data_IF_087352297353
#
_entry.id   IF_087352297353
#
_cell.length_a   1.000
_cell.length_b   1.000
_cell.length_c   1.000
_cell.angle_alpha   90.00
_cell.angle_beta   90.00
_cell.angle_gamma   90.00
#
_symmetry.space_group_name_H-M   'P 1'
#
loop_
_entity.id
_entity.type
_entity.pdbx_description
1 polymer ?
#
# COMPACT_ATOMS: atom_id res chain seq x y z
N UNK A 1 -12.32 8.04 -15.40
CA UNK A 1 -11.70 9.19 -14.53
C UNK A 1 -10.90 9.78 -15.46
N UNK A 2 -11.77 11.60 -16.12
CA UNK A 2 -10.91 12.01 -16.88
C UNK A 2 -9.28 12.51 -16.40
N UNK A 3 -8.43 12.57 -17.52
CA UNK A 3 -7.03 12.72 -17.33
C UNK A 3 -6.89 14.56 -16.44
N UNK A 4 -7.27 15.15 -16.70
CA UNK A 4 -7.47 16.61 -16.21
C UNK A 4 -7.61 16.61 -14.34
N UNK A 5 -8.65 15.47 -14.04
CA UNK A 5 -8.89 15.63 -12.62
C UNK A 5 -7.78 14.65 -12.13
N UNK A 6 -7.14 13.92 -12.83
CA UNK A 6 -6.11 12.87 -12.23
C UNK A 6 -5.18 13.86 -11.86
N UNK A 7 -4.44 14.62 -13.17
CA UNK A 7 -3.53 15.75 -13.05
C UNK A 7 -3.12 16.66 -11.71
N UNK A 8 -5.03 17.44 -11.61
CA UNK A 8 -5.30 18.17 -10.12
C UNK A 8 -5.27 17.27 -9.06
N UNK A 9 -5.43 16.19 -8.91
CA UNK A 9 -5.27 15.15 -7.46
C UNK A 9 -3.88 15.36 -7.48
N UNK A 10 -3.05 15.25 -8.11
CA UNK A 10 -1.35 14.40 -8.12
C UNK A 10 -0.80 15.95 -8.12
N UNK A 11 -1.17 16.98 -8.65
CA UNK A 11 -0.34 18.71 -8.49
C UNK A 11 -0.62 18.97 -7.11
N UNK A 12 -2.02 19.20 -7.03
CA UNK A 12 -2.44 19.89 -5.81
C UNK A 12 -3.05 18.55 -4.26
N UNK A 13 -2.33 17.93 -4.68
CA UNK A 13 -2.32 16.44 -3.64
C UNK A 13 -3.55 16.32 -2.70
N UNK A 14 -4.95 16.80 -4.08
CA UNK A 14 -6.14 16.45 -3.69
C UNK A 14 -6.99 14.77 -3.14
N UNK A 15 -7.63 14.69 -1.96
CA UNK A 15 -7.88 13.46 -2.20
C UNK A 15 -9.24 12.99 -2.80
N UNK A 16 -9.71 12.40 -3.98
CA UNK A 16 -10.71 12.45 -4.59
C UNK A 16 -12.04 11.91 -4.39
N UNK A 17 -12.22 12.27 -3.19
CA UNK A 17 -13.48 11.92 -2.20
C UNK A 17 -14.88 11.29 -2.87
N UNK A 18 -15.07 12.15 -4.26
CA UNK A 18 -16.04 11.42 -4.98
C UNK A 18 -16.30 10.44 -5.45
N UNK A 19 -14.95 10.14 -6.17
CA UNK A 19 -14.10 8.72 -6.35
C UNK A 19 -14.92 7.62 -5.84
N UNK A 20 -13.70 8.04 -4.34
CA UNK A 20 -14.04 6.76 -3.46
C UNK A 20 -15.45 6.32 -2.75
N UNK A 21 -16.54 7.19 -3.08
CA UNK A 21 -17.88 7.29 -2.54
C UNK A 21 -18.35 6.76 -3.75
N UNK A 22 -18.32 6.51 -4.83
CA UNK A 22 -18.15 5.79 -5.69
C UNK A 22 -17.66 4.42 -6.58
N UNK A 23 -16.51 4.09 -5.41
CA UNK A 23 -16.14 2.69 -5.64
C UNK A 23 -16.82 2.33 -4.00
N UNK A 24 -17.06 2.69 -3.07
CA UNK A 24 -18.10 2.32 -2.13
C UNK A 24 -19.30 1.90 -2.88
N UNK A 25 -20.17 2.46 -3.18
CA UNK A 25 -21.22 2.03 -3.67
C UNK A 25 -21.42 1.02 -4.54
N UNK A 26 -20.32 0.55 -5.40
CA UNK A 26 -19.81 -0.33 -6.48
C UNK A 26 -19.50 -1.04 -5.28
N UNK A 27 -19.35 -0.93 -4.09
CA UNK A 27 -19.58 -2.45 -3.04
C UNK A 27 -17.89 -3.10 -3.19
N UNK A 28 -17.21 -2.24 -3.75
CA UNK A 28 -15.66 -2.55 -3.90
C UNK A 28 -14.71 -2.60 -2.59
N UNK A 29 -15.49 -1.89 -1.35
CA UNK A 29 -14.51 -2.23 -0.26
C UNK A 29 -15.00 -3.30 0.48
N UNK A 30 -15.94 -4.48 -0.22
CA UNK A 30 -16.73 -5.42 0.81
C UNK A 30 -15.63 -6.75 0.10
N UNK A 31 -14.73 -6.68 -0.24
CA UNK A 31 -13.81 -7.59 -1.40
C UNK A 31 -13.09 -8.52 -0.53
N UNK A 32 -12.31 -7.65 1.03
CA UNK A 32 -12.16 -8.34 1.75
C UNK A 32 -12.60 -8.76 2.78
N UNK A 33 -14.18 -8.41 3.18
CA UNK A 33 -14.75 -8.73 4.30
C UNK A 33 -15.80 -9.28 3.78
N UNK A 34 -15.95 -10.72 5.05
CA UNK A 34 -17.10 -11.93 5.17
C UNK A 34 -18.43 -10.94 4.81
N UNK A 35 -19.89 -12.03 4.11
CA UNK A 35 -20.67 -12.18 3.90
C UNK A 35 -21.30 -11.00 5.13
N UNK A 36 -21.06 -11.91 6.51
CA UNK A 36 -21.97 -11.55 7.78
C UNK A 36 -21.54 -10.28 8.20
N UNK A 37 -20.74 -9.51 7.87
CA UNK A 37 -20.42 -8.13 8.28
C UNK A 37 -20.54 -7.44 6.73
N UNK A 38 -21.23 -7.59 5.69
CA UNK A 38 -21.91 -6.78 4.51
C UNK A 38 -21.14 -6.66 3.82
N UNK A 39 -19.58 -7.95 3.56
CA UNK A 39 -19.16 -7.89 2.10
C UNK A 39 -19.45 -9.51 1.50
N UNK A 40 -18.59 -9.17 0.45
CA UNK A 40 -18.40 -10.45 -0.88
C UNK A 40 -17.66 -11.95 -0.76
N UNK A 41 -17.64 -11.43 0.55
CA UNK A 41 -16.53 -12.56 1.13
C UNK A 41 -14.74 -12.19 0.82
N UNK A 42 -13.49 -13.27 1.02
CA UNK A 42 -12.04 -12.88 0.79
C UNK A 42 -11.89 -13.35 -0.66
N UNK A 43 -11.67 -12.34 -1.30
CA UNK A 43 -11.31 -12.29 -2.54
C UNK A 43 -9.89 -11.20 -2.67
N UNK A 44 -8.61 -12.09 -2.85
CA UNK A 44 -7.40 -11.30 -2.60
C UNK A 44 -7.17 -11.09 -4.61
N UNK A 45 -7.70 -11.75 -5.46
CA UNK A 45 -7.57 -12.14 -6.96
C UNK A 45 -8.22 -10.64 -7.10
N UNK A 46 -9.19 -10.87 -7.02
CA UNK A 46 -10.24 -9.60 -7.32
C UNK A 46 -9.67 -8.35 -6.86
N UNK A 47 -9.27 -8.09 -5.19
CA UNK A 47 -8.57 -6.96 -4.53
C UNK A 47 -7.88 -6.88 -5.49
N UNK A 48 -6.85 -7.58 -5.99
CA UNK A 48 -5.76 -7.30 -6.98
C UNK A 48 -5.56 -6.79 -8.34
N UNK A 49 -6.89 -7.47 -8.69
CA UNK A 49 -7.16 -6.83 -10.21
C UNK A 49 -7.42 -5.43 -9.60
N UNK A 50 -8.58 -4.89 -8.88
CA UNK A 50 -9.32 -3.79 -8.72
C UNK A 50 -8.11 -2.72 -8.53
N UNK A 51 -7.08 -2.98 -7.67
CA UNK A 51 -5.46 -2.24 -7.22
C UNK A 51 -4.58 -1.48 -8.77
N UNK A 52 -4.58 -3.18 -9.47
CA UNK A 52 -3.76 -2.92 -10.61
C UNK A 52 -4.55 -1.55 -11.57
N UNK A 53 -6.08 -1.90 -11.26
CA UNK A 53 -6.62 -1.14 -12.82
C UNK A 53 -6.64 0.59 -11.99
N UNK A 54 -6.76 0.49 -10.46
CA UNK A 54 -7.12 1.95 -9.80
C UNK A 54 -5.72 2.81 -9.99
N UNK A 55 -4.52 2.04 -9.39
CA UNK A 55 -3.46 2.52 -9.97
C UNK A 55 -2.80 2.50 -11.62
N UNK A 56 -3.40 1.93 -12.23
CA UNK A 56 -3.02 2.36 -13.95
C UNK A 56 -3.44 3.49 -13.73
N UNK A 57 -4.09 3.97 -13.42
CA UNK A 57 -5.22 5.82 -13.81
C UNK A 57 -4.59 6.79 -12.74
N UNK A 58 -4.69 6.45 -11.46
CA UNK A 58 -3.86 7.11 -9.93
C UNK A 58 -3.39 6.92 -9.15
N UNK A 59 -2.66 6.82 -8.67
CA UNK A 59 -2.26 6.53 -6.92
C UNK A 59 -3.19 7.02 -6.22
N UNK A 60 -3.37 8.31 -6.60
CA UNK A 60 -4.24 9.28 -5.39
C UNK A 60 -5.88 8.17 -5.62
N UNK A 61 -6.13 7.61 -6.33
CA UNK A 61 -7.24 6.64 -6.16
C UNK A 61 -7.34 5.54 -5.57
N UNK A 62 -5.85 4.83 -6.42
CA UNK A 62 -5.36 3.11 -5.44
C UNK A 62 -5.00 3.46 -4.48
N UNK A 63 -4.48 4.69 -3.91
CA UNK A 63 -3.94 4.22 -2.32
C UNK A 63 -4.84 4.41 -1.08
N UNK A 64 -6.28 4.90 -0.82
CA UNK A 64 -7.50 5.19 -0.54
C UNK A 64 -8.39 3.68 -0.38
N UNK A 65 -8.15 3.09 -1.70
CA UNK A 65 -9.31 1.76 -1.92
C UNK A 65 -8.15 0.81 -0.84
N UNK A 66 -6.48 0.77 -1.27
CA UNK A 66 -6.01 0.29 -0.35
C UNK A 66 -6.51 0.40 0.98
N UNK A 67 -6.29 1.65 1.41
CA UNK A 67 -6.31 1.80 2.82
C UNK A 67 -7.91 1.29 3.50
N UNK A 68 -8.86 1.28 2.57
CA UNK A 68 -10.06 0.84 3.40
C UNK A 68 -10.16 -0.52 2.67
N UNK A 69 -10.19 -0.84 1.93
CA UNK A 69 -10.46 -2.35 1.77
C UNK A 69 -9.54 -3.39 1.71
N UNK A 70 -8.11 -3.06 2.55
CA UNK A 70 -7.01 -4.06 2.46
C UNK A 70 -6.34 -3.67 4.34
N UNK A 71 -6.20 -1.71 4.63
CA UNK A 71 -5.82 -2.07 5.82
C UNK A 71 -6.77 -1.84 6.86
N UNK A 72 -8.18 -1.30 6.23
CA UNK A 72 -9.30 -1.40 7.99
C UNK A 72 -9.65 -2.64 7.29
N UNK A 73 -10.16 -3.21 6.15
CA UNK A 73 -11.25 -4.29 6.03
C UNK A 73 -10.44 -5.62 5.91
N UNK A 74 -9.70 -6.13 5.59
CA UNK A 74 -8.86 -6.91 5.60
C UNK A 74 -7.78 -7.45 7.08
N UNK A 75 -7.30 -6.17 7.51
CA UNK A 75 -6.72 -6.40 8.86
C UNK A 75 -7.37 -6.82 9.69
N UNK A 76 -8.37 -6.14 10.12
CA UNK A 76 -9.61 -6.43 10.83
C UNK A 76 -10.12 -7.73 10.51
N UNK A 77 -11.00 -8.19 9.49
CA UNK A 77 -11.05 -9.42 9.22
C UNK A 77 -10.23 -10.61 9.86
N UNK A 78 -8.80 -10.16 9.49
CA UNK A 78 -8.05 -11.32 10.03
C UNK A 78 -7.91 -11.68 11.74
N UNK A 79 -7.58 -10.52 11.77
CA UNK A 79 -6.77 -9.90 13.41
C UNK A 79 -8.01 -9.39 14.26
N UNK A 80 -8.71 -8.70 14.07
CA UNK A 80 -9.78 -8.03 15.05
C UNK A 80 -10.43 -9.01 15.99
N UNK A 81 -10.88 -8.31 17.42
CA UNK A 81 -11.65 -9.05 17.84
C UNK A 81 -13.09 -9.49 17.13
N UNK A 82 -14.07 -10.21 17.75
CA UNK A 82 -15.56 -10.51 17.48
C UNK A 82 -15.76 -9.01 17.58
N UNK A 83 -16.22 -8.49 18.35
CA UNK A 83 -16.60 -6.55 18.44
C UNK A 83 -15.78 -6.22 17.71
N UNK A 84 -14.60 -6.02 17.41
CA UNK A 84 -13.93 -4.75 16.35
C UNK A 84 -14.65 -5.64 15.09
N UNK A 85 -14.78 -6.75 14.88
CA UNK A 85 -15.30 -7.08 13.56
C UNK A 85 -16.47 -6.78 13.11
N UNK A 86 -17.41 -6.91 14.33
CA UNK A 86 -18.80 -6.57 14.11
C UNK A 86 -18.99 -4.57 14.05
N UNK A 87 -18.38 -4.08 14.98
CA UNK A 87 -18.08 -2.30 15.01
C UNK A 87 -17.40 -2.29 13.86
N UNK A 88 -16.35 -2.23 13.35
CA UNK A 88 -15.37 -1.78 11.62
C UNK A 88 -15.79 -2.07 10.66
N UNK A 89 -16.00 -3.39 10.67
CA UNK A 89 -16.40 -4.12 9.06
C UNK A 89 -17.51 -3.46 8.11
N UNK A 90 -18.56 -2.99 8.92
CA UNK A 90 -19.87 -2.68 8.16
C UNK A 90 -19.73 -0.99 7.86
N UNK A 91 -18.60 -0.31 8.48
CA UNK A 91 -18.60 0.76 8.48
C UNK A 91 -17.35 0.74 6.89
N UNK A 92 -16.35 0.22 7.00
CA UNK A 92 -15.27 -0.17 5.81
C UNK A 92 -16.04 -0.33 4.98
N UNK A 93 -17.14 -1.23 4.65
CA UNK A 93 -18.31 -1.90 3.70
C UNK A 93 -19.03 -0.59 3.14
N UNK A 94 -19.40 -0.12 3.84
CA UNK A 94 -20.65 1.01 4.12
C UNK A 94 -20.55 2.60 3.37
N UNK A 95 -19.39 2.64 4.42
CA UNK A 95 -18.72 4.01 4.62
C UNK A 95 -17.42 4.08 3.82
N UNK A 96 -16.76 2.86 3.51
CA UNK A 96 -15.08 3.12 2.74
C UNK A 96 -14.30 3.84 4.13
N UNK A 97 -14.35 3.24 4.92
CA UNK A 97 -13.39 3.69 6.33
C UNK A 97 -12.25 3.61 6.01
N UNK A 98 -11.64 4.64 6.30
CA UNK A 98 -9.84 4.79 5.53
C UNK A 98 -9.35 4.26 7.22
N UNK A 99 -8.35 3.43 7.06
CA UNK A 99 -7.20 3.39 8.03
C UNK A 99 -5.91 4.18 7.06
N UNK A 100 -4.94 5.07 8.11
CA UNK A 100 -3.61 5.22 7.43
C UNK A 100 -2.76 4.09 8.44
N UNK A 101 -1.40 3.32 8.25
CA UNK A 101 -0.17 2.99 8.83
C UNK A 101 0.44 3.97 9.49
N UNK A 102 0.62 3.26 10.69
CA UNK A 102 1.60 3.85 11.46
C UNK A 102 2.28 2.98 11.92
N UNK A 103 3.76 2.79 11.46
CA UNK A 103 4.34 1.44 11.72
C UNK A 103 5.75 2.27 11.55
N UNK A 104 6.33 2.83 10.96
CA UNK A 104 7.58 3.51 10.54
C UNK A 104 7.90 4.41 11.75
N UNK A 105 9.14 4.89 12.21
CA UNK A 105 9.45 5.82 12.99
C UNK A 105 11.06 6.48 12.45
N UNK A 106 11.02 7.65 12.61
CA UNK A 106 12.06 8.62 12.08
C UNK A 106 13.21 7.49 12.36
N UNK A 107 13.54 6.93 13.40
CA UNK A 107 14.91 6.36 13.64
C UNK A 107 14.68 4.92 13.38
N UNK A 108 13.51 3.84 12.55
CA UNK A 108 12.90 2.52 13.01
C UNK A 108 12.61 1.90 11.36
N UNK A 109 12.85 1.78 10.63
CA UNK A 109 12.45 1.48 9.22
C UNK A 109 12.50 0.44 8.82
N UNK A 110 13.34 -0.49 8.71
CA UNK A 110 13.36 -2.02 8.48
C UNK A 110 13.34 -2.86 9.77
N UNK A 111 13.99 -2.15 10.95
CA UNK A 111 14.01 -2.50 11.81
C UNK A 111 12.69 -2.74 12.90
N UNK A 112 11.91 -2.96 12.39
CA UNK A 112 10.05 -2.82 12.57
C UNK A 112 9.86 -2.96 14.59
N UNK A 113 10.95 -4.23 14.71
CA UNK A 113 10.50 -4.59 16.02
C UNK A 113 11.45 -3.78 16.66
N UNK A 114 12.51 -2.98 16.88
CA UNK A 114 12.73 -1.48 17.47
C UNK A 114 12.11 -0.50 17.77
N UNK A 115 10.97 -0.47 17.78
CA UNK A 115 10.00 0.80 17.62
C UNK A 115 9.76 1.28 18.92
N UNK A 116 9.98 2.63 19.17
CA UNK A 116 10.13 3.48 20.42
C UNK A 116 8.65 4.09 21.02
N UNK A 117 8.04 3.90 20.33
CA UNK A 117 6.44 4.63 20.67
C UNK A 117 5.83 4.07 21.59
N UNK A 118 5.31 4.40 22.33
CA UNK A 118 4.86 3.56 23.89
C UNK A 118 3.34 3.75 23.90
N UNK A 119 2.74 2.31 24.52
CA UNK A 119 1.59 2.06 24.88
C UNK A 119 1.31 2.03 25.99
N UNK A 120 0.57 2.88 27.46
CA UNK A 120 0.55 2.19 29.00
C UNK A 120 -0.43 2.09 29.21
N UNK A 121 -1.06 1.03 29.75
CA UNK A 121 -2.24 0.79 30.75
C UNK A 121 -2.46 1.52 31.78
N UNK A 122 -3.72 2.31 31.62
CA UNK A 122 -4.45 3.30 32.53
C UNK A 122 -5.74 2.79 33.18
N UNK A 123 -6.00 2.14 33.45
CA UNK A 123 -7.55 1.77 33.87
C UNK A 123 -8.14 0.78 32.60
N UNK A 124 -9.21 1.55 32.34
CA UNK A 124 -9.68 1.10 31.05
C UNK A 124 -9.16 1.69 29.49
N UNK A 125 -8.43 2.54 30.13
CA UNK A 125 -7.64 3.23 28.84
C UNK A 125 -6.18 3.25 28.69
N UNK A 126 -5.45 3.51 27.55
CA UNK A 126 -3.99 3.56 26.65
C UNK A 126 -3.69 4.46 27.06
N UNK A 127 -2.40 5.21 27.47
CA UNK A 127 -1.72 6.31 27.38
C UNK A 127 -0.94 6.41 25.75
N UNK A 128 -0.84 6.71 24.88
CA UNK A 128 -0.44 6.58 23.61
C UNK A 128 0.92 7.75 23.50
N UNK A 129 2.30 7.38 23.25
CA UNK A 129 3.22 8.32 23.41
C UNK A 129 3.96 7.70 22.14
N UNK A 130 5.05 9.01 21.76
CA UNK A 130 5.68 8.87 20.64
C UNK A 130 5.54 9.29 18.87
N UNK A 131 6.14 9.25 18.05
CA UNK A 131 6.25 9.63 16.84
C UNK A 131 6.37 8.39 15.53
N UNK A 132 5.28 8.73 14.53
CA UNK A 132 5.39 7.77 13.41
C UNK A 132 5.86 8.44 12.01
N UNK A 133 6.43 7.69 10.98
CA UNK A 133 6.73 8.76 9.80
C UNK A 133 5.71 7.78 8.39
N UNK A 134 6.14 8.66 7.50
CA UNK A 134 5.46 8.37 6.43
C UNK A 134 3.80 7.45 6.88
N UNK A 135 2.88 8.79 7.30
CA UNK A 135 1.86 7.95 7.39
C UNK A 135 0.67 8.46 6.06
N UNK A 136 1.04 7.70 5.48
CA UNK A 136 0.22 8.07 4.23
C UNK A 136 -1.60 8.04 4.33
N UNK A 137 -2.07 9.23 4.22
CA UNK A 137 -3.90 9.37 4.60
C UNK A 137 -3.72 9.79 5.90
N UNK A 138 -3.13 10.25 6.74
CA UNK A 138 -3.35 10.57 7.85
C UNK A 138 -4.43 11.32 8.23
N UNK A 139 -5.19 12.58 7.49
CA UNK A 139 -5.80 13.40 7.73
C UNK A 139 -6.52 12.99 6.81
N UNK A 140 -7.04 11.68 6.17
CA UNK A 140 -8.16 11.29 5.80
C UNK A 140 -8.51 10.36 6.48
N UNK A 141 -8.22 9.87 7.36
CA UNK A 141 -8.16 8.33 8.29
C UNK A 141 -8.97 8.52 9.02
N UNK A 142 -9.95 7.56 9.42
CA UNK A 142 -10.50 7.63 10.69
C UNK A 142 -9.49 6.78 11.92
N UNK A 143 -8.64 6.06 11.90
CA UNK A 143 -7.94 5.31 12.56
C UNK A 143 -6.26 5.49 11.93
N UNK A 144 -5.67 5.84 12.81
CA UNK A 144 -4.14 5.52 12.71
C UNK A 144 -3.79 3.78 13.43
N UNK A 145 -3.59 3.09 12.23
CA UNK A 145 -3.45 1.46 12.81
C UNK A 145 -1.78 1.56 13.32
N UNK A 146 -1.42 1.90 14.50
CA UNK A 146 0.23 2.26 14.91
C UNK A 146 0.35 1.44 15.91
N UNK A 147 1.35 0.34 15.59
CA UNK A 147 2.29 -0.24 16.24
C UNK A 147 3.27 0.75 17.06
N UNK A 148 3.08 -0.25 18.31
CA UNK A 148 4.02 0.91 19.47
C UNK A 148 4.30 -0.75 20.52
N UNK A 149 5.51 -0.05 21.84
CA UNK A 149 6.01 -0.91 22.42
C UNK A 149 4.90 -0.77 23.59
N UNK A 150 4.71 -1.99 24.56
CA UNK A 150 3.71 -2.44 25.16
C UNK A 150 4.20 -3.18 26.26
N UNK A 151 5.11 -3.97 25.94
CA UNK A 151 6.69 -4.60 27.11
C UNK A 151 7.41 -4.22 27.67
N UNK A 152 8.25 -5.02 28.38
CA UNK A 152 9.94 -4.40 28.21
C UNK A 152 10.54 -4.15 27.13
N UNK A 153 11.51 -3.65 27.41
CA UNK A 153 12.55 -3.36 25.93
C UNK A 153 13.29 -4.14 25.36
N UNK A 154 13.73 -5.15 26.48
CA UNK A 154 14.51 -6.48 26.04
C UNK A 154 13.46 -7.63 25.27
N UNK A 155 12.38 -7.71 25.17
CA UNK A 155 11.43 -8.75 25.35
C UNK A 155 10.90 -8.57 24.07
N UNK A 156 11.98 -8.27 23.00
CA UNK A 156 11.67 -7.86 21.68
C UNK A 156 10.98 -8.87 20.47
N UNK A 157 9.97 -8.29 20.00
CA UNK A 157 9.18 -8.53 19.11
C UNK A 157 7.95 -9.93 20.01
N UNK A 158 7.74 -9.88 21.15
CA UNK A 158 6.84 -10.21 22.48
C UNK A 158 6.63 -8.78 23.39
N UNK A 159 6.51 -7.97 22.65
CA UNK A 159 6.39 -6.58 23.66
C UNK A 159 5.76 -5.23 22.88
N UNK A 160 4.89 -5.78 21.67
CA UNK A 160 4.51 -4.92 20.67
C UNK A 160 3.15 -5.20 20.44
N UNK A 161 2.12 -4.07 20.61
CA UNK A 161 0.61 -4.25 20.08
C UNK A 161 0.72 -3.10 18.80
N UNK A 162 -0.60 -3.71 18.16
CA UNK A 162 -0.97 -2.71 17.18
C UNK A 162 -2.53 -1.99 17.79
N UNK A 163 -2.42 -0.71 17.66
CA UNK A 163 -3.42 0.15 18.49
C UNK A 163 -4.18 0.91 17.43
N UNK A 164 -5.75 0.66 17.23
CA UNK A 164 -6.47 1.84 16.21
C UNK A 164 -6.83 3.32 17.46
N UNK A 165 -5.59 4.22 17.04
CA UNK A 165 -5.67 5.51 17.54
C UNK A 165 -6.66 6.47 16.48
N UNK A 166 -7.54 6.81 17.38
CA UNK A 166 -8.56 7.76 16.43
C UNK A 166 -7.87 9.00 15.89
N UNK A 167 -7.67 9.33 14.66
CA UNK A 167 -7.04 11.07 14.09
C UNK A 167 -7.76 12.07 14.59
N UNK A 168 -9.00 12.38 15.35
CA UNK A 168 -9.77 13.09 16.26
C UNK A 168 -9.24 12.90 17.76
N UNK A 169 -8.66 12.33 18.08
CA UNK A 169 -7.83 12.26 19.83
C UNK A 169 -7.23 13.46 19.78
N UNK A 170 -7.15 14.19 21.29
CA UNK A 170 -6.35 15.30 21.70
C UNK A 170 -5.11 14.89 22.19
N UNK A 171 -4.51 15.58 21.74
CA UNK A 171 -2.82 15.33 21.55
C UNK A 171 -1.76 14.61 20.28
N UNK A 172 -2.48 14.37 19.35
CA UNK A 172 -2.13 14.11 17.75
C UNK A 172 -1.80 15.50 16.95
N UNK A 173 -0.94 15.22 16.34
CA UNK A 173 -0.35 16.37 15.30
C UNK A 173 -0.08 15.73 14.38
N UNK A 174 -0.09 16.82 13.37
CA UNK A 174 0.32 16.39 11.72
C UNK A 174 0.80 17.10 10.95
N UNK A 175 1.93 16.59 11.07
CA UNK A 175 2.99 17.61 10.08
C UNK A 175 3.52 16.69 8.59
N UNK A 176 2.92 17.48 7.60
CA UNK A 176 2.71 17.45 6.18
C UNK A 176 4.04 17.22 5.47
N UNK A 177 4.55 15.70 4.90
CA UNK A 177 6.22 15.65 4.10
C UNK A 177 5.79 16.20 2.92
N UNK A 178 7.07 16.92 1.86
CA UNK A 178 6.27 16.63 0.69
C UNK A 178 7.13 15.99 -0.48
N UNK A 179 6.22 14.78 -0.24
CA UNK A 179 6.56 13.24 -1.18
C UNK A 179 6.98 13.48 -2.30
N UNK A 180 7.72 13.49 -3.08
CA UNK A 180 8.05 13.21 -4.70
C UNK A 180 6.58 12.62 -5.61
N UNK A 181 5.99 11.53 -4.99
CA UNK A 181 5.20 10.46 -5.23
C UNK A 181 3.80 10.50 -4.78
N UNK A 182 3.37 9.60 -4.87
CA UNK A 182 2.12 9.07 -3.83
C UNK A 182 1.06 9.85 -3.52
N UNK A 183 1.09 11.07 -4.23
CA UNK A 183 0.25 12.48 -4.22
C UNK A 183 -0.89 11.79 -3.78
N UNK A 184 -1.89 12.92 -3.97
CA UNK A 184 -3.79 12.75 -3.63
C UNK A 184 -4.03 12.24 -1.95
N UNK A 185 -3.39 11.59 -1.24
CA UNK A 185 -3.64 11.09 0.06
C UNK A 185 -3.12 12.22 1.40
N UNK A 186 -1.60 12.64 0.60
CA UNK A 186 -0.78 13.26 1.65
C UNK A 186 0.11 12.13 2.39
N UNK A 187 1.35 12.51 2.89
CA UNK A 187 1.91 11.60 3.52
C UNK A 187 2.27 12.46 4.88
N UNK A 188 2.60 12.27 6.08
CA UNK A 188 2.54 12.76 7.19
C UNK A 188 3.75 12.09 8.08
N UNK A 189 4.46 13.23 8.97
CA UNK A 189 4.60 12.84 10.19
C UNK A 189 3.75 13.15 11.52
N UNK A 190 3.80 11.84 12.09
CA UNK A 190 2.44 12.34 13.08
C UNK A 190 3.06 11.93 14.52
N UNK A 191 2.94 12.77 15.58
CA UNK A 191 3.41 12.79 17.16
C UNK A 191 1.95 12.49 18.01
N UNK A 192 2.27 12.11 18.54
CA UNK A 192 1.33 11.37 19.96
C UNK A 192 1.84 11.81 21.18
N UNK A 193 1.25 12.44 22.19
CA UNK A 193 1.42 13.48 23.15
C UNK A 193 0.49 13.15 24.04
N UNK A 194 0.52 12.27 25.40
CA UNK A 194 -0.22 11.65 26.12
C UNK A 194 -1.68 11.49 25.51
N UNK A 195 -1.61 10.45 24.14
CA UNK A 195 -2.79 10.62 23.69
C UNK A 195 -3.72 9.47 24.51
N UNK A 196 -4.88 9.37 24.96
CA UNK A 196 -5.74 8.61 25.84
C UNK A 196 -6.89 7.96 24.62
N UNK A 197 -6.60 6.88 24.78
CA UNK A 197 -7.55 6.06 23.65
C UNK A 197 -8.21 4.59 25.01
N UNK A 198 -9.34 4.24 24.33
CA UNK A 198 -10.02 3.12 24.86
C UNK A 198 -9.20 1.62 24.50
N UNK A 199 -9.01 1.22 25.99
CA UNK A 199 -8.29 -0.37 25.73
C UNK A 199 -8.26 -0.95 24.75
N UNK A 200 -9.87 -1.09 24.30
CA UNK A 200 -10.47 -1.98 23.31
C UNK A 200 -10.20 -1.79 21.75
N UNK A 201 -9.40 -0.14 21.56
CA UNK A 201 -8.65 0.12 20.50
C UNK A 201 -7.49 -0.62 20.46
N UNK A 202 -7.46 -1.61 21.04
CA UNK A 202 -5.79 -2.52 20.98
C UNK A 202 -7.00 -3.39 19.98
N UNK A 203 -5.79 -3.86 19.00
CA UNK A 203 -6.60 -4.89 17.89
C UNK A 203 -5.84 -6.36 18.34
N UNK A 204 -7.37 -6.72 18.18
CA UNK A 204 -7.53 -8.40 19.10
C UNK A 204 -7.92 -8.23 20.53
N UNK A 205 -7.87 -7.18 21.01
CA UNK A 205 -8.14 -6.79 22.48
C UNK A 205 -7.02 -7.08 23.13
N UNK A 206 -7.50 -8.12 24.17
CA UNK A 206 -6.32 -8.29 25.59
C UNK A 206 -5.77 -9.78 24.65
N UNK A 207 -6.25 -10.64 23.89
CA UNK A 207 -5.13 -11.23 22.86
C UNK A 207 -4.35 -10.37 22.21
N UNK A 208 -4.26 -9.30 21.39
CA UNK A 208 -3.57 -8.76 20.91
C UNK A 208 -2.67 -7.83 21.59
N UNK A 209 -2.68 -7.46 23.02
CA UNK A 209 -1.83 -7.12 23.92
C UNK A 209 -0.34 -7.76 23.64
N UNK A 210 0.86 -7.52 23.64
CA UNK A 210 2.05 -7.69 23.32
C UNK A 210 2.27 -8.84 22.06
N UNK A 211 0.91 -8.58 21.10
CA UNK A 211 1.06 -9.94 19.99
C UNK A 211 1.27 -9.70 18.94
N UNK A 212 1.45 -8.37 18.36
CA UNK A 212 1.22 -7.46 16.99
C UNK A 212 2.43 -7.81 16.25
N UNK A 213 3.59 -8.31 16.93
CA UNK A 213 4.41 -9.25 16.04
C UNK A 213 4.17 -10.51 15.09
N UNK A 214 2.97 -11.05 15.92
CA UNK A 214 2.68 -11.99 14.94
C UNK A 214 1.38 -11.97 14.02
N UNK A 215 0.43 -10.91 14.24
CA UNK A 215 -0.14 -10.24 13.33
C UNK A 215 0.64 -9.70 11.77
N UNK A 216 1.54 -8.82 12.37
CA UNK A 216 2.28 -8.86 11.47
C UNK A 216 2.74 -9.26 10.34
N UNK A 217 4.07 -10.22 11.16
CA UNK A 217 4.77 -10.92 10.22
C UNK A 217 3.85 -12.45 9.96
N UNK A 218 2.52 -12.39 10.04
CA UNK A 218 1.81 -13.61 9.32
C UNK A 218 1.22 -12.64 8.58
N UNK A 219 -0.20 -13.03 7.80
CA UNK A 219 -0.95 -12.90 6.49
C UNK A 219 -1.01 -11.28 6.60
N UNK A 220 -1.22 -10.46 7.37
CA UNK A 220 -1.23 -8.79 7.17
C UNK A 220 -0.07 -8.33 5.81
N UNK A 221 1.18 -8.80 6.34
CA UNK A 221 2.28 -8.53 5.48
C UNK A 221 2.45 -9.24 4.51
N UNK A 222 1.94 -10.60 4.01
CA UNK A 222 1.69 -11.35 2.83
C UNK A 222 1.18 -10.49 1.48
N UNK A 223 -0.58 -9.72 2.64
CA UNK A 223 -0.75 -9.54 1.57
C UNK A 223 -0.34 -8.09 1.08
N UNK A 224 0.21 -7.12 2.09
CA UNK A 224 0.70 -6.12 1.94
C UNK A 224 1.34 -5.25 0.80
N UNK A 225 2.73 -6.80 0.58
CA UNK A 225 3.19 -7.40 -0.42
C UNK A 225 2.55 -7.62 -1.90
N UNK A 226 1.61 -8.32 -2.04
CA UNK A 226 0.89 -8.13 -3.19
C UNK A 226 0.13 -7.05 -3.65
N UNK A 227 -0.54 -6.50 -2.74
CA UNK A 227 -0.58 -5.20 -2.73
C UNK A 227 -0.25 -4.21 -3.62
N UNK A 228 1.13 -3.87 -2.86
CA UNK A 228 2.21 -3.34 -3.86
C UNK A 228 2.70 -3.44 -5.00
N UNK A 229 2.88 -5.27 -5.02
CA UNK A 229 3.21 -5.78 -6.87
C UNK A 229 1.80 -5.29 -7.55
N UNK A 230 0.41 -5.45 -7.23
CA UNK A 230 -0.85 -4.51 -8.19
C UNK A 230 -0.07 -2.86 -7.96
N UNK A 231 -0.01 -2.56 -7.24
CA UNK A 231 0.21 -1.12 -7.55
C UNK A 231 0.91 -0.82 -8.81
N UNK A 232 2.59 -1.49 -8.94
CA UNK A 232 3.53 -1.43 -9.37
C UNK A 232 3.69 -1.64 -10.69
N UNK A 233 2.56 -2.78 -10.84
CA UNK A 233 2.44 -3.39 -11.56
C UNK A 233 0.91 -2.44 -12.96
N UNK A 234 0.29 -1.84 -11.88
CA UNK A 234 -0.54 -0.50 -12.27
C UNK A 234 -0.09 0.26 -13.24
N UNK A 235 1.04 1.01 -12.41
CA UNK A 235 1.97 1.73 -12.88
C UNK A 235 2.47 1.99 -14.36
N UNK A 236 3.12 0.58 -14.20
CA UNK A 236 4.16 0.06 -15.16
C UNK A 236 2.86 -0.29 -16.61
N UNK A 237 1.84 -0.92 -16.77
CA UNK A 237 0.93 -0.79 -17.48
C UNK A 237 0.29 0.64 -18.11
N UNK A 238 0.18 1.61 -17.37
CA UNK A 238 -0.47 3.05 -18.09
C UNK A 238 1.04 3.25 -18.47
N UNK A 239 2.38 3.20 -18.05
CA UNK A 239 3.64 3.74 -18.59
C UNK A 239 3.62 3.65 -19.84
N UNK A 240 3.55 1.71 -19.96
CA UNK A 240 3.78 0.86 -21.30
C UNK A 240 2.76 1.40 -22.33
N UNK A 241 1.64 1.47 -22.39
CA UNK A 241 0.57 1.91 -22.48
C UNK A 241 0.61 3.47 -23.64
N UNK A 242 1.30 4.21 -22.75
CA UNK A 242 1.42 5.66 -23.11
C UNK A 242 2.97 5.76 -24.38
N UNK A 243 3.45 5.01 -23.73
CA UNK A 243 5.10 4.86 -24.41
C UNK A 243 4.46 4.25 -25.64
N UNK A 244 3.15 3.08 -25.51
CA UNK A 244 3.44 2.92 -27.18
C UNK A 244 2.20 3.58 -27.99
N UNK A 245 1.47 3.71 -27.53
CA UNK A 245 0.88 5.36 -28.22
C UNK A 245 1.67 6.47 -28.73
N UNK A 246 2.43 7.27 -27.84
CA UNK A 246 3.59 7.81 -28.36
C UNK A 246 4.57 7.42 -29.00
N UNK A 247 5.45 6.01 -29.32
CA UNK A 247 5.99 5.71 -30.02
C UNK A 247 5.33 5.31 -31.81
N UNK A 248 4.36 5.04 -31.72
CA UNK A 248 3.10 4.97 -32.56
C UNK A 248 2.24 6.64 -33.08
N UNK A 249 2.77 7.52 -32.61
CA UNK A 249 2.74 8.75 -33.32
C UNK A 249 3.55 9.75 -33.77
N UNK A 250 5.04 9.38 -32.66
CA UNK A 250 5.85 10.34 -32.75
C UNK A 250 6.48 10.24 -34.45
N UNK A 251 6.85 11.29 -35.26
CA UNK A 251 7.64 10.83 -36.10
C UNK A 251 8.56 11.93 -36.08
N UNK A 252 10.03 11.08 -35.93
CA UNK A 252 11.40 11.23 -36.76
C UNK A 252 11.77 10.65 -37.46
N UNK A 253 13.12 10.80 -38.24
CA UNK A 253 13.44 10.10 -39.68
C UNK A 253 13.08 10.34 -40.51
N UNK A 254 11.36 10.75 -40.66
CA UNK A 254 10.61 10.65 -41.89
C UNK A 254 9.26 9.95 -41.13
N UNK A 255 9.38 8.83 -40.36
CA UNK A 255 8.70 7.61 -39.87
C UNK A 255 8.38 8.04 -38.21
N UNK A 256 7.18 6.99 -38.27
CA UNK A 256 6.92 6.80 -36.98
C UNK A 256 7.72 6.14 -35.92
N UNK A 257 8.22 6.30 -34.87
CA UNK A 257 9.62 6.10 -34.18
C UNK A 257 9.22 4.85 -33.53
N UNK A 258 7.53 3.89 -33.65
CA UNK A 258 7.55 2.67 -33.59
C UNK A 258 8.20 1.73 -34.68
N UNK A 259 8.98 2.31 -35.83
CA UNK A 259 9.76 1.40 -36.92
C UNK A 259 10.79 1.31 -36.72
N UNK A 260 11.58 1.71 -35.67
CA UNK A 260 13.20 1.78 -35.37
C UNK A 260 13.12 0.51 -34.36
N UNK A 261 14.24 -0.43 -34.74
CA UNK A 261 14.21 -1.26 -34.27
C UNK A 261 14.69 -1.15 -33.15
N UNK A 262 15.38 -0.63 -32.75
CA UNK A 262 15.45 -0.69 -30.88
C UNK A 262 14.65 -0.03 -29.88
N UNK A 263 13.83 0.90 -30.39
CA UNK A 263 11.74 1.04 -29.60
C UNK A 263 11.26 -0.34 -30.13
N UNK A 264 11.39 -0.61 -31.04
CA UNK A 264 10.56 -1.79 -31.23
C UNK A 264 10.84 -3.10 -30.13
N UNK A 265 12.57 -3.35 -30.19
CA UNK A 265 12.69 -4.53 -29.07
C UNK A 265 12.51 -3.80 -27.92
N UNK A 266 12.79 -2.39 -27.42
CA UNK A 266 12.33 -2.17 -25.72
C UNK A 266 10.87 -2.40 -25.30
N UNK A 267 9.39 -1.94 -26.52
CA UNK A 267 8.38 -1.94 -26.10
C UNK A 267 8.35 -3.65 -26.23
N UNK A 268 8.53 -4.33 -26.57
CA UNK A 268 8.47 -5.93 -26.93
C UNK A 268 9.22 -6.47 -25.84
N UNK A 269 10.33 -6.15 -25.10
CA UNK A 269 11.14 -6.43 -23.86
C UNK A 269 9.83 -5.91 -22.57
N UNK A 270 9.48 -4.73 -22.32
CA UNK A 270 9.20 -4.19 -21.30
C UNK A 270 7.12 -5.33 -21.58
N UNK A 271 6.60 -5.44 -22.67
CA UNK A 271 5.89 -5.93 -22.93
C UNK A 271 5.59 -7.35 -22.28
N UNK A 272 6.64 -8.04 -22.81
CA UNK A 272 7.39 -9.15 -22.10
C UNK A 272 7.66 -9.75 -20.47
N UNK A 273 7.50 -8.43 -20.04
CA UNK A 273 8.60 -8.35 -18.42
C UNK A 273 7.15 -8.05 -17.51
N UNK A 274 6.13 -7.37 -18.70
CA UNK A 274 5.19 -6.98 -17.95
C UNK A 274 4.06 -8.30 -18.25
N UNK A 275 4.01 -8.67 -19.08
CA UNK A 275 3.19 -9.89 -18.82
C UNK A 275 3.62 -11.19 -17.62
N UNK A 276 4.93 -11.23 -17.57
CA UNK A 276 5.66 -11.94 -16.62
C UNK A 276 5.51 -11.40 -14.95
N UNK A 277 5.46 -9.96 -14.85
CA UNK A 277 5.15 -9.33 -13.67
C UNK A 277 3.40 -9.95 -13.30
N UNK A 278 2.48 -9.89 -14.17
CA UNK A 278 0.87 -10.12 -14.17
C UNK A 278 0.94 -11.67 -13.72
N UNK A 279 1.49 -12.24 -14.39
CA UNK A 279 1.83 -14.41 -14.26
C UNK A 279 1.85 -14.64 -12.77
N UNK A 280 3.02 -13.97 -12.24
CA UNK A 280 3.26 -13.91 -10.78
C UNK A 280 2.73 -13.34 -9.78
N UNK A 281 1.90 -12.27 -10.18
CA UNK A 281 1.21 -11.29 -9.61
C UNK A 281 0.00 -12.54 -9.24
N UNK A 282 -0.90 -12.70 -10.10
CA UNK A 282 -2.15 -13.18 -10.00
C UNK A 282 -2.25 -14.80 -9.47
N UNK A 283 -0.72 -15.51 -9.79
CA UNK A 283 -0.78 -16.84 -9.54
C UNK A 283 -0.59 -16.78 -7.92
N UNK A 284 0.12 -15.76 -7.25
CA UNK A 284 0.57 -15.44 -5.82
C UNK A 284 -0.86 -15.35 -4.83
N UNK A 285 -1.72 -13.80 -5.75
CA UNK A 285 -2.78 -13.85 -5.30
C UNK A 285 -4.43 -15.17 -5.46
N UNK A 286 -4.03 -16.36 -6.20
CA UNK A 286 -4.71 -17.09 -6.25
C UNK A 286 -4.54 -18.13 -5.44
N UNK A 287 -3.13 -18.70 -5.05
CA UNK A 287 -2.39 -19.02 -3.80
C UNK A 287 -3.07 -18.53 -2.62
N UNK A 288 -3.18 -17.21 -2.24
CA UNK A 288 -3.55 -16.81 -1.11
C UNK A 288 -5.22 -17.08 -1.14
N UNK A 289 -5.89 -16.86 -2.20
CA UNK A 289 -7.62 -17.31 -2.18
C UNK A 289 -7.39 -18.77 -1.69
N UNK A 290 -6.79 -19.74 -2.04
CA UNK A 290 -6.86 -20.97 -1.68
C UNK A 290 -6.71 -21.29 -0.38
N UNK A 291 -6.33 -20.13 0.72
CA UNK A 291 -6.03 -20.16 1.71
C UNK A 291 -4.53 -21.19 2.20
N UNK A 292 -3.29 -20.98 0.99
CA UNK A 292 -2.35 -21.41 1.27
C UNK A 292 -1.14 -20.94 1.47
N UNK A 293 -0.53 -21.15 2.19
CA UNK A 293 0.57 -20.71 3.14
C UNK A 293 1.86 -20.03 1.71
N UNK A 294 1.49 -18.48 1.25
CA UNK A 294 2.68 -18.04 0.23
C UNK A 294 3.30 -16.83 1.08
N UNK A 295 3.84 -16.78 2.20
CA UNK A 295 4.55 -15.82 2.61
C UNK A 295 6.38 -15.83 1.62
N UNK A 296 6.55 -16.63 0.71
CA UNK A 296 7.81 -16.91 0.25
C UNK A 296 7.27 -16.43 -1.04
N UNK A 297 5.99 -16.84 -1.60
CA UNK A 297 6.07 -16.39 -3.46
C UNK A 297 5.23 -14.76 -3.56
N UNK A 298 4.82 -14.13 -2.10
CA UNK A 298 4.58 -12.50 -1.87
C UNK A 298 5.91 -11.97 -2.09
N UNK A 299 7.12 -12.56 -1.01
CA UNK A 299 8.06 -11.52 -0.87
C UNK A 299 8.99 -11.98 -2.29
N UNK A 300 8.97 -12.96 -3.00
CA UNK A 300 9.36 -12.91 -4.47
C UNK A 300 8.48 -12.35 -5.26
N UNK A 301 7.02 -12.25 -5.45
CA UNK A 301 6.21 -11.06 -6.58
C UNK A 301 6.30 -10.17 -6.08
N UNK A 302 6.57 -9.02 -5.13
CA UNK A 302 6.62 -8.00 -4.75
C UNK A 302 8.59 -7.80 -4.75
N UNK A 303 9.42 -8.43 -4.27
CA UNK A 303 10.53 -7.93 -5.58
C UNK A 303 10.76 -8.30 -6.59
N UNK A 304 10.38 -8.73 -7.57
CA UNK A 304 10.58 -9.35 -8.68
C UNK A 304 9.75 -7.92 -9.62
N UNK A 305 8.35 -7.99 -9.04
CA UNK A 305 7.56 -6.79 -9.77
C UNK A 305 7.96 -5.58 -9.44
N UNK A 306 7.71 -5.36 -8.11
CA UNK A 306 8.21 -3.87 -7.84
C UNK A 306 9.61 -3.65 -8.93
N UNK A 307 10.79 -4.10 -8.52
CA UNK A 307 11.73 -3.62 -9.52
C UNK A 307 11.58 -3.68 -10.94
N UNK A 308 11.22 -4.58 -11.45
CA UNK A 308 10.79 -4.82 -12.95
C UNK A 308 9.73 -4.11 -13.63
N UNK A 309 8.91 -3.31 -12.95
CA UNK A 309 8.28 -2.21 -13.01
C UNK A 309 9.08 -0.88 -13.04
N UNK A 310 9.67 -0.53 -12.19
CA UNK A 310 10.56 0.56 -12.05
C UNK A 310 10.99 0.64 -13.29
N UNK A 311 11.93 -0.72 -13.98
CA UNK A 311 12.71 -0.61 -15.07
C UNK A 311 11.90 -0.34 -16.12
N UNK A 312 10.99 -1.26 -16.05
CA UNK A 312 9.84 -0.67 -17.19
C UNK A 312 9.10 0.41 -17.73
N UNK A 313 8.75 0.96 -16.96
CA UNK A 313 8.66 3.00 -16.62
C UNK A 313 9.91 3.41 -17.29
N UNK A 314 10.88 3.57 -16.20
CA UNK A 314 12.39 4.18 -16.64
C UNK A 314 12.56 4.41 -18.30
N UNK A 315 12.51 2.97 -18.82
CA UNK A 315 12.65 2.00 -20.42
C UNK A 315 11.57 3.09 -20.90
N UNK A 316 10.46 3.29 -20.80
CA UNK A 316 8.97 3.94 -21.12
C UNK A 316 9.24 5.21 -21.61
N UNK A 317 9.98 5.88 -20.20
CA UNK A 317 10.18 7.70 -19.99
C UNK A 317 11.13 7.91 -20.97
N UNK A 318 12.61 6.80 -21.23
CA UNK A 318 13.29 7.04 -22.58
C UNK A 318 12.80 6.73 -24.24
N UNK A 319 11.94 6.30 -24.32
CA UNK A 319 11.19 6.34 -25.37
C UNK A 319 10.60 7.16 -25.90
N UNK A 320 9.49 8.31 -24.40
CA UNK A 320 9.15 9.53 -24.83
C UNK A 320 10.32 10.43 -25.01
N UNK A 321 11.84 10.22 -24.50
CA UNK A 321 12.62 11.38 -24.53
C UNK A 321 12.87 12.85 -23.63
N UNK A 322 12.29 13.68 -24.26
CA UNK A 322 12.17 15.08 -23.00
C UNK A 322 11.10 14.81 -22.92
N UNK A 323 10.03 14.54 -23.75
CA UNK A 323 8.36 14.74 -23.62
C UNK A 323 8.11 13.92 -22.26
N UNK A 324 9.08 12.87 -21.75
CA UNK A 324 8.73 12.20 -20.43
C UNK A 324 9.37 12.58 -19.27
N UNK A 325 9.66 14.08 -19.48
CA UNK A 325 10.25 14.46 -18.33
C UNK A 325 9.65 15.79 -17.84
N UNK A 326 8.73 16.31 -18.84
CA UNK A 326 8.09 17.45 -18.52
C UNK A 326 6.32 17.09 -18.57
N UNK A 327 5.44 18.02 -17.32
CA UNK A 327 4.38 17.69 -17.03
C UNK A 327 3.26 17.36 -18.10
N UNK A 328 3.39 17.86 -19.30
CA UNK A 328 2.34 17.50 -20.49
C UNK A 328 1.91 16.46 -20.71
N UNK A 329 2.56 15.39 -20.04
CA UNK A 329 2.67 13.91 -20.64
C UNK A 329 2.44 12.99 -18.75
N UNK A 330 2.10 12.40 -18.80
CA UNK A 330 1.39 11.59 -18.07
C UNK A 330 3.01 10.40 -16.82
N UNK A 331 4.02 10.41 -18.08
CA UNK A 331 4.81 9.32 -17.50
C UNK A 331 5.94 10.20 -16.44
N UNK A 332 6.01 11.82 -16.61
CA UNK A 332 6.80 11.42 -15.52
C UNK A 332 6.03 11.35 -14.06
N UNK A 333 4.66 11.47 -14.04
CA UNK A 333 3.73 11.00 -12.97
C UNK A 333 4.27 9.41 -12.53
N UNK A 334 3.98 8.74 -14.15
CA UNK A 334 4.54 7.32 -13.64
C UNK A 334 5.91 6.86 -12.76
N UNK A 335 6.79 8.20 -13.61
CA UNK A 335 8.27 7.87 -12.91
C UNK A 335 8.78 7.91 -11.17
N UNK A 336 7.88 8.97 -11.20
CA UNK A 336 7.47 9.85 -9.59
C UNK A 336 6.87 8.81 -8.60
N UNK A 337 6.30 7.94 -9.17
CA UNK A 337 5.36 7.01 -8.26
C UNK A 337 5.95 5.74 -8.01
N UNK A 338 6.17 4.98 -9.16
CA UNK A 338 6.93 3.73 -9.88
C UNK A 338 8.71 3.50 -8.76
N UNK A 339 8.97 4.74 -8.46
CA UNK A 339 10.15 5.07 -7.10
C UNK A 339 10.20 4.12 -6.05
N UNK A 340 9.13 4.86 -5.88
CA UNK A 340 8.80 3.87 -4.01
C UNK A 340 8.26 2.65 -3.87
N UNK A 341 7.97 2.10 -5.31
CA UNK A 341 7.51 0.52 -5.14
C UNK A 341 8.28 -0.34 -4.44
N UNK A 342 9.66 -0.39 -4.59
CA UNK A 342 11.33 -0.97 -4.16
C UNK A 342 10.99 -0.48 -2.74
N UNK A 343 10.51 0.55 -2.28
CA UNK A 343 10.58 1.02 -0.84
C UNK A 343 9.78 0.64 0.18
N UNK A 344 8.86 0.52 -0.20
CA UNK A 344 7.65 0.63 0.76
C UNK A 344 7.04 -0.99 0.65
N UNK A 345 6.13 -1.10 1.86
CA UNK A 345 6.07 -2.35 2.32
C UNK A 345 7.42 -3.27 2.11
N UNK A 346 8.23 -3.38 2.86
CA UNK A 346 9.31 -4.04 3.07
C UNK A 346 9.98 -3.58 2.03
N UNK A 347 11.24 -2.95 1.78
CA UNK A 347 12.17 -2.83 0.23
C UNK A 347 12.55 -4.25 -0.04
N UNK A 348 13.16 -4.22 -1.55
CA UNK A 348 13.30 -5.07 -2.25
C UNK A 348 14.94 -5.67 -1.22
N UNK A 349 15.58 -5.55 -0.54
CA UNK A 349 16.48 -5.72 0.02
C UNK A 349 16.16 -6.42 1.37
N UNK A 350 14.40 -6.18 2.25
CA UNK A 350 13.69 -6.33 3.04
C UNK A 350 13.56 -7.94 2.54
N UNK A 351 12.76 -7.99 1.35
CA UNK A 351 12.16 -9.13 0.27
C UNK A 351 13.22 -9.83 0.06
N UNK A 352 14.62 -9.83 0.04
CA UNK A 352 15.86 -10.69 -0.48
C UNK A 352 16.25 -11.85 0.94
N UNK A 353 16.38 -10.49 1.76
CA UNK A 353 16.36 -11.73 3.76
C UNK A 353 15.23 -12.32 4.02
N UNK A 354 13.84 -11.87 3.38
CA UNK A 354 12.57 -12.94 4.14
C UNK A 354 12.84 -14.08 2.54
N UNK A 355 12.96 -13.84 1.65
CA UNK A 355 13.06 -15.32 1.03
C UNK A 355 14.23 -15.96 1.16
N UNK A 356 15.73 -15.61 1.45
CA UNK A 356 17.23 -16.11 2.02
C UNK A 356 16.52 -17.25 3.43
N UNK A 357 16.23 -16.61 4.45
CA UNK A 357 15.36 -16.83 5.22
C UNK A 357 14.67 -17.79 5.11
N UNK A 358 13.25 -17.49 4.79
CA UNK A 358 12.22 -19.07 4.36
C UNK A 358 13.01 -20.15 3.51
N UNK A 359 14.22 -19.99 2.65
CA UNK A 359 14.85 -21.09 2.08
C UNK A 359 15.87 -21.75 2.77
N UNK A 360 15.96 -21.18 4.13
CA UNK A 360 16.86 -21.67 5.62
C UNK A 360 18.56 -21.23 4.64
N UNK A 361 18.81 -20.93 3.60
CA UNK A 361 20.32 -20.15 3.19
C UNK A 361 21.29 -20.04 4.52
N UNK A 362 22.17 -20.78 4.77
CA UNK A 362 23.04 -20.48 5.58
C UNK A 362 24.10 -19.33 5.76
N UNK A 363 23.57 -18.54 6.65
CA UNK A 363 24.84 -17.17 6.94
C UNK A 363 25.87 -17.21 6.96
#
# INVERSE_FOLDING_TARGET
MPLDAVRRWDRDNEFPAEVHGKLVAMGLMGLTVEEEYGGSGRDISATVMVIEMLCARSLAVGGPFIQSACYAGLNIAEVGSPRQKADLLPRVVNEGMIFAYGISEPDVGADVASVRSTAKRDGQNIIVNGSKRFCSGATIASFIYTLVRTGPIDDRRRNLSLVLVPTDAPGIVFEPQDAMGLKGTGTYDVSFTDVVVPIENVVGEEEGWNNAWNMLAGPGLDIEKIEVAAMALGIATAALNEAWDYAEQRVQFGAPISKLQSIRHSLAEAKTLLHACRTVTYDTAAKLDRGEPASLETSMAKLFVCDTARDIVLNCQQILGAYGYIKEFDMERHVRDVLVMPILGGSSAIQKNNIANMLRLKK
#
